data_IF_071814987058
#
_entry.id   IF_071814987058
#
_cell.length_a   1.000
_cell.length_b   1.000
_cell.length_c   1.000
_cell.angle_alpha   90.00
_cell.angle_beta   90.00
_cell.angle_gamma   90.00
#
_symmetry.space_group_name_H-M   'P 1'
#
loop_
_entity.id
_entity.type
_entity.pdbx_description
1 polymer ?
#
# COMPACT_ATOMS: atom_id res chain seq x y z
N UNK A 1 -3.80 -6.60 17.56
CA UNK A 1 -5.13 -6.81 17.12
C UNK A 1 -5.64 -6.36 16.41
N UNK A 2 -6.50 -5.15 17.12
CA UNK A 2 -7.00 -4.03 15.96
C UNK A 2 -6.14 -3.63 15.21
N UNK A 3 -5.40 -3.31 15.04
CA UNK A 3 -4.35 -3.03 13.67
C UNK A 3 -4.06 -3.34 12.77
N UNK A 4 -3.48 -5.00 12.57
CA UNK A 4 -3.66 -6.06 11.95
C UNK A 4 -4.98 -6.36 11.04
N UNK A 5 -5.88 -5.81 11.72
CA UNK A 5 -7.66 -6.47 10.87
C UNK A 5 -8.07 -5.38 10.39
N UNK A 6 -7.94 -4.22 10.67
CA UNK A 6 -7.49 -2.29 10.30
C UNK A 6 -6.98 -2.97 8.57
N UNK A 7 -5.50 -3.10 9.01
CA UNK A 7 -4.31 -3.57 7.91
C UNK A 7 -4.55 -4.50 7.02
N UNK A 8 -4.90 -5.21 7.69
CA UNK A 8 -5.38 -6.33 6.22
C UNK A 8 -6.93 -6.12 5.72
N UNK A 9 -8.03 -5.55 6.47
CA UNK A 9 -8.95 -5.15 5.80
C UNK A 9 -8.77 -4.35 4.41
N UNK A 10 -8.27 -3.13 4.81
CA UNK A 10 -7.67 -2.58 3.95
C UNK A 10 -7.18 -2.51 2.97
N UNK A 11 -5.99 -3.44 2.82
CA UNK A 11 -5.59 -4.28 1.40
C UNK A 11 -6.19 -5.27 0.82
N UNK A 12 -7.31 -5.91 1.29
CA UNK A 12 -8.42 -6.68 0.43
C UNK A 12 -9.53 -6.35 0.21
N UNK A 13 -10.35 -5.86 1.44
CA UNK A 13 -11.81 -5.73 1.49
C UNK A 13 -12.06 -4.25 1.13
N UNK A 14 -10.83 -2.94 1.39
CA UNK A 14 -11.27 -1.76 1.18
C UNK A 14 -11.01 -1.89 -0.41
N UNK A 15 -9.80 -2.57 -1.24
CA UNK A 15 -9.52 -2.51 -2.39
C UNK A 15 -10.55 -3.03 -3.44
N UNK A 16 -11.58 -4.06 -3.19
CA UNK A 16 -12.83 -4.81 -3.52
C UNK A 16 -13.92 -3.24 -3.45
N UNK A 17 -14.44 -2.46 -2.53
CA UNK A 17 -15.08 -1.50 -3.07
C UNK A 17 -14.49 -0.29 -3.85
N UNK A 18 -12.78 -0.18 -3.86
CA UNK A 18 -12.61 0.83 -5.01
C UNK A 18 -12.51 0.13 -6.23
N UNK A 19 -12.81 -0.98 -6.47
CA UNK A 19 -12.90 -1.64 -7.57
C UNK A 19 -14.13 -1.71 -8.13
N UNK A 20 -15.40 -1.88 -7.11
CA UNK A 20 -16.69 -1.51 -6.97
C UNK A 20 -17.46 -0.38 -7.85
N UNK A 21 -16.58 0.77 -7.35
CA UNK A 21 -16.89 2.11 -7.45
C UNK A 21 -16.21 2.78 -8.38
N UNK A 22 -14.94 2.09 -9.07
CA UNK A 22 -14.25 1.86 -10.40
C UNK A 22 -14.83 2.03 -11.81
N UNK A 23 -15.81 0.42 -11.36
CA UNK A 23 -16.45 -0.01 -12.74
C UNK A 23 -17.31 -1.43 -12.50
N UNK A 24 -18.45 -0.62 -11.40
CA UNK A 24 -19.77 -1.88 -11.06
C UNK A 24 -19.92 -3.16 -12.22
N UNK A 25 -20.06 -2.79 -13.71
CA UNK A 25 -19.96 -4.16 -14.59
C UNK A 25 -18.96 -5.15 -14.41
N UNK A 26 -17.90 -4.63 -14.39
CA UNK A 26 -16.81 -5.56 -14.20
C UNK A 26 -15.68 -5.60 -13.24
N UNK A 27 -16.08 -5.41 -11.94
CA UNK A 27 -15.99 -4.94 -10.21
C UNK A 27 -14.84 -5.81 -10.14
N UNK A 28 -15.37 -7.31 -10.42
CA UNK A 28 -14.23 -8.19 -10.17
C UNK A 28 -12.72 -8.77 -10.94
N UNK A 29 -13.44 -7.78 -12.28
CA UNK A 29 -11.71 -7.88 -12.95
C UNK A 29 -11.20 -7.38 -12.21
N UNK A 30 -11.51 -5.93 -11.40
CA UNK A 30 -10.45 -4.72 -11.71
C UNK A 30 -10.10 -4.93 -10.58
N UNK A 31 -10.79 -5.29 -9.37
CA UNK A 31 -10.74 -6.15 -7.64
C UNK A 31 -9.45 -7.32 -7.98
N UNK A 32 -9.38 -8.26 -8.72
CA UNK A 32 -8.17 -9.06 -9.43
C UNK A 32 -6.79 -8.41 -9.55
N UNK A 33 -6.94 -7.31 -10.14
CA UNK A 33 -6.00 -6.20 -10.77
C UNK A 33 -5.39 -5.53 -9.49
N UNK A 34 -6.30 -4.97 -8.46
CA UNK A 34 -5.63 -4.27 -7.29
C UNK A 34 -5.22 -5.49 -6.20
N UNK A 35 -5.86 -6.23 -6.05
CA UNK A 35 -5.06 -7.45 -5.24
C UNK A 35 -3.99 -7.57 -5.62
N UNK A 36 -3.52 -7.68 -7.26
CA UNK A 36 -2.18 -7.87 -7.83
C UNK A 36 -1.53 -6.81 -7.18
N UNK A 37 -1.61 -5.41 -7.49
CA UNK A 37 -0.99 -4.57 -6.64
C UNK A 37 -0.59 -4.91 -5.09
N UNK A 38 -0.91 -5.79 -4.29
CA UNK A 38 -0.54 -6.20 -3.26
C UNK A 38 1.51 -6.84 -3.16
N UNK A 39 1.31 -7.47 -4.57
CA UNK A 39 2.74 -8.14 -4.64
C UNK A 39 3.71 -6.98 -4.78
N UNK A 40 3.86 -5.31 -4.28
CA UNK A 40 4.54 -4.53 -3.98
C UNK A 40 5.33 -4.75 -2.92
N UNK A 41 4.77 -5.43 -1.57
CA UNK A 41 5.28 -6.34 -0.47
C UNK A 41 6.69 -7.19 -0.92
N UNK A 42 6.75 -7.59 -2.07
CA UNK A 42 7.61 -8.65 -2.65
C UNK A 42 9.12 -7.89 -2.38
N UNK A 43 9.01 -6.62 -2.07
CA UNK A 43 10.57 -5.74 -2.07
C UNK A 43 10.57 -6.18 -0.44
N UNK A 44 9.98 -6.30 0.44
CA UNK A 44 10.16 -6.61 1.93
C UNK A 44 11.65 -7.85 2.17
N UNK A 45 11.16 -8.89 1.18
CA UNK A 45 12.67 -9.68 0.71
C UNK A 45 13.85 -9.42 0.34
N UNK A 46 14.15 -8.23 -0.01
CA UNK A 46 15.02 -6.76 0.60
C UNK A 46 15.11 -6.61 1.57
N UNK A 47 14.85 -6.69 2.83
CA UNK A 47 15.43 -6.11 3.83
C UNK A 47 15.97 -7.08 4.47
N UNK A 48 16.46 -6.19 5.76
CA UNK A 48 17.58 -6.99 6.78
C UNK A 48 17.43 -6.28 7.89
N UNK A 49 16.37 -6.76 9.12
CA UNK A 49 15.90 -8.40 8.86
C UNK A 49 14.68 -8.49 8.15
N UNK A 50 14.41 -9.54 7.64
CA UNK A 50 13.59 -9.43 6.79
C UNK A 50 11.97 -9.23 7.35
N UNK A 51 11.74 -10.11 8.35
CA UNK A 51 10.58 -9.56 8.77
C UNK A 51 10.80 -8.69 10.54
N UNK A 52 10.13 -7.89 10.94
CA UNK A 52 10.38 -6.63 11.87
C UNK A 52 9.20 -5.95 12.50
N UNK A 53 8.23 -6.41 13.41
CA UNK A 53 6.69 -6.59 13.59
C UNK A 53 6.94 -4.78 14.03
N UNK A 54 7.74 -3.81 14.28
CA UNK A 54 8.30 -2.66 14.68
C UNK A 54 8.60 -1.45 14.11
N UNK A 55 9.18 -2.15 12.42
CA UNK A 55 9.44 -1.26 11.69
C UNK A 55 8.07 -0.72 10.63
N UNK A 56 8.72 0.31 10.10
CA UNK A 56 7.58 0.92 9.19
C UNK A 56 8.17 0.79 8.09
N UNK A 57 7.66 0.41 6.93
CA UNK A 57 7.39 -0.15 5.25
C UNK A 57 8.14 1.24 4.81
N UNK A 58 7.08 2.76 4.75
CA UNK A 58 7.57 3.33 4.23
C UNK A 58 8.70 4.06 4.49
N UNK A 59 9.44 4.28 2.74
CA UNK A 59 10.49 5.18 3.29
C UNK A 59 11.88 4.14 3.01
N UNK A 60 11.48 2.49 4.01
CA UNK A 60 12.59 1.92 4.20
C UNK A 60 12.66 0.64 2.95
N UNK A 61 11.82 0.47 2.14
CA UNK A 61 11.72 -0.62 1.25
C UNK A 61 11.64 0.36 -0.08
N UNK A 62 12.93 -0.32 -1.41
CA UNK A 62 12.41 0.46 -2.48
C UNK A 62 11.22 0.48 -3.15
N UNK A 63 10.20 -0.03 -3.37
CA UNK A 63 8.86 0.16 -3.90
C UNK A 63 7.99 0.86 -2.75
N UNK A 64 8.50 0.96 -1.30
CA UNK A 64 8.09 1.92 -0.56
C UNK A 64 8.44 3.17 -0.49
N UNK A 65 9.50 3.67 -1.57
CA UNK A 65 10.77 4.58 -1.40
C UNK A 65 9.55 6.02 -1.53
N UNK A 66 9.73 7.35 -1.14
CA UNK A 66 9.08 8.62 -1.65
C UNK A 66 9.50 8.49 -3.07
N UNK A 67 10.43 7.89 -3.73
CA UNK A 67 10.08 8.42 -5.39
C UNK A 67 9.37 7.36 -5.87
N UNK A 68 9.28 6.04 -5.35
CA UNK A 68 7.97 5.48 -5.94
C UNK A 68 6.75 5.86 -5.73
N UNK A 69 6.42 6.36 -4.12
CA UNK A 69 5.16 6.81 -4.08
C UNK A 69 4.70 7.97 -4.75
N UNK A 70 5.73 8.64 -4.84
CA UNK A 70 5.72 10.03 -5.93
C UNK A 70 5.23 9.64 -7.83
N UNK A 71 6.28 8.30 -8.21
CA UNK A 71 5.50 8.14 -9.34
C UNK A 71 3.85 7.86 -9.17
N UNK A 72 3.76 6.40 -8.29
CA UNK A 72 2.14 6.77 -7.99
C UNK A 72 1.62 7.71 -7.96
N UNK A 73 2.11 9.03 -7.41
CA UNK A 73 0.66 9.46 -7.57
C UNK A 73 0.62 10.14 -8.57
N UNK A 74 1.87 10.60 -9.35
CA UNK A 74 1.67 10.93 -10.83
C UNK A 74 0.93 10.30 -11.73
N UNK A 75 1.18 8.65 -11.63
CA UNK A 75 0.52 7.60 -12.32
C UNK A 75 -1.13 7.99 -12.41
N UNK A 76 -1.18 8.01 -11.34
CA UNK A 76 -2.75 7.88 -10.76
C UNK A 76 -4.01 8.71 -11.34
N UNK A 77 -2.90 10.10 -11.70
CA UNK A 77 -3.37 11.10 -12.29
C UNK A 77 -3.47 11.13 -13.40
N UNK A 78 -2.00 10.92 -14.36
CA UNK A 78 -2.00 11.27 -15.83
C UNK A 78 -2.22 10.33 -16.34
N UNK A 79 -2.13 8.54 -16.33
CA UNK A 79 -2.16 7.45 -16.88
C UNK A 79 -3.57 7.47 -17.60
N UNK A 80 -3.49 8.02 -19.05
CA UNK A 80 -4.99 7.95 -19.78
C UNK A 80 -5.66 6.68 -19.77
N UNK A 81 -4.77 5.51 -19.90
CA UNK A 81 -4.91 4.18 -20.00
C UNK A 81 -5.76 3.43 -18.52
N UNK A 82 -7.15 3.27 -18.52
CA UNK A 82 -7.93 2.76 -17.28
C UNK A 82 -6.78 1.92 -16.43
N UNK A 83 -6.77 0.61 -17.08
CA UNK A 83 -6.11 -0.38 -16.36
C UNK A 83 -4.83 0.10 -15.64
N UNK A 84 -3.75 0.87 -16.41
CA UNK A 84 -2.80 1.45 -15.92
C UNK A 84 -2.88 2.41 -14.44
N UNK A 85 -3.75 3.19 -14.64
CA UNK A 85 -4.31 4.46 -14.29
C UNK A 85 -4.55 3.64 -12.05
N UNK A 86 -5.55 2.55 -13.03
CA UNK A 86 -6.06 1.40 -11.32
C UNK A 86 -4.82 0.91 -10.78
N UNK A 87 -3.74 0.48 -11.64
CA UNK A 87 -2.34 0.08 -10.90
C UNK A 87 -2.12 0.79 -9.80
N UNK A 88 -1.47 2.02 -10.69
CA UNK A 88 -1.38 3.31 -9.63
C UNK A 88 -2.36 4.02 -8.62
N UNK A 89 -3.19 3.81 -8.80
CA UNK A 89 -4.30 3.69 -7.36
C UNK A 89 -4.65 3.12 -6.46
N UNK A 90 -4.15 1.58 -6.99
CA UNK A 90 -4.11 0.36 -6.08
C UNK A 90 -2.48 0.30 -5.47
N UNK A 91 -1.51 0.54 -6.00
CA UNK A 91 0.12 0.79 -5.42
C UNK A 91 -0.39 2.20 -4.46
N UNK A 92 -0.48 3.24 -4.61
CA UNK A 92 -0.60 4.00 -3.80
C UNK A 92 -1.37 4.08 -2.26
N UNK A 93 -2.71 3.31 -2.97
CA UNK A 93 -3.68 3.14 -1.43
C UNK A 93 -2.83 1.73 -0.66
N UNK A 94 -2.23 1.18 -1.48
CA UNK A 94 -1.48 0.25 -0.09
C UNK A 94 -0.27 0.78 0.57
N UNK A 95 0.34 1.88 -0.12
CA UNK A 95 1.26 3.04 0.42
C UNK A 95 0.76 3.72 1.79
N UNK A 96 -0.64 4.37 1.57
CA UNK A 96 -1.76 4.60 2.57
C UNK A 96 -2.04 3.98 3.51
N UNK A 97 -2.51 2.47 3.33
CA UNK A 97 -2.32 1.58 4.04
C UNK A 97 -1.38 0.73 5.26
N UNK A 98 -0.20 1.12 4.94
CA UNK A 98 1.36 0.84 5.58
C UNK A 98 1.49 2.38 6.25
N UNK A 99 1.05 3.07 5.93
CA UNK A 99 1.34 4.65 6.34
C UNK A 99 0.55 4.71 7.76
N UNK A 100 -0.74 4.25 7.36
CA UNK A 100 -1.18 3.95 8.50
C UNK A 100 -1.48 3.30 9.47
N UNK A 101 -0.62 2.00 9.16
CA UNK A 101 -0.12 0.91 10.03
C UNK A 101 1.05 1.42 11.05
N UNK A 102 1.93 1.99 10.03
CA UNK A 102 3.27 3.16 10.69
C UNK A 102 3.15 3.71 11.73
N UNK A 103 2.09 4.73 11.36
CA UNK A 103 1.43 5.77 12.24
C UNK A 103 0.59 5.44 13.22
N UNK A 104 0.12 4.02 13.36
CA UNK A 104 -0.21 3.26 14.79
C UNK A 104 0.69 2.73 15.52
N UNK A 105 2.04 1.98 14.88
CA UNK A 105 2.99 1.94 15.39
C UNK A 105 3.79 2.56 16.21
N UNK A 106 3.77 3.62 16.18
CA UNK A 106 4.89 4.91 16.47
C UNK A 106 3.79 5.65 17.48
N UNK A 107 2.26 5.01 17.34
CA UNK A 107 1.60 6.37 18.70
C UNK A 107 1.31 4.69 19.81
N UNK A 108 1.85 3.88 19.77
CA UNK A 108 2.19 2.82 20.42
C UNK A 108 3.88 2.85 20.79
N UNK A 109 4.88 2.62 20.25
CA UNK A 109 6.15 3.45 20.46
C UNK A 109 7.05 4.42 20.21
N UNK A 110 7.45 4.77 21.02
CA UNK A 110 7.88 6.27 21.15
C UNK A 110 9.50 5.92 20.57
N UNK A 111 10.34 4.89 20.68
CA UNK A 111 11.78 4.79 20.03
C UNK A 111 11.58 4.14 18.48
N UNK A 112 10.25 4.00 18.00
CA UNK A 112 10.15 3.60 16.92
C UNK A 112 10.33 4.31 15.90
N UNK A 113 10.22 5.74 15.96
CA UNK A 113 10.76 7.15 15.44
C UNK A 113 11.85 6.95 15.20
N UNK A 114 12.75 6.17 15.78
CA UNK A 114 14.10 6.10 15.36
C UNK A 114 14.37 6.00 13.83
N UNK A 115 13.94 4.85 13.22
CA UNK A 115 14.30 4.42 11.86
C UNK A 115 13.38 5.16 10.56
N UNK A 116 13.21 6.48 10.80
CA UNK A 116 12.84 7.20 9.69
C UNK A 116 14.27 8.11 9.38
N UNK A 117 14.73 8.20 10.14
CA UNK A 117 16.16 9.08 9.78
C UNK A 117 17.52 8.54 10.27
#
# INVERSE_FOLDING_TARGET
MTQQIVHYSLHFLAVGLIAYFYNRKNWKKYWLILIATMLVDLDHLLATPFFDPERCSIGFHPLHSELAITIYVLGMIFAKNKVLRLVFIGLFFHMLTDLLDCLWTYARCAPCMQDIF
#
